data_IF_638468227448
#
_entry.id   IF_638468227448
#
_cell.length_a   1.000
_cell.length_b   1.000
_cell.length_c   1.000
_cell.angle_alpha   90.00
_cell.angle_beta   90.00
_cell.angle_gamma   90.00
#
_symmetry.space_group_name_H-M   'P 1'
#
loop_
_entity.id
_entity.type
_entity.pdbx_description
1 polymer ?
#
# COMPACT_ATOMS: atom_id res chain seq x y z
N UNK A 1 12.37 -12.06 3.22
CA UNK A 1 11.18 -12.87 2.81
C UNK A 1 11.60 -15.11 2.34
N UNK A 2 11.51 -15.36 3.65
CA UNK A 2 11.65 -16.83 3.25
C UNK A 2 10.81 -17.46 4.13
N UNK A 3 9.71 -17.34 4.77
CA UNK A 3 8.42 -17.52 5.63
C UNK A 3 7.30 -17.17 5.44
N UNK A 4 6.36 -18.09 5.22
CA UNK A 4 4.88 -17.70 5.48
C UNK A 4 4.16 -16.21 5.86
N UNK A 5 4.49 -16.09 6.75
CA UNK A 5 4.17 -14.95 7.67
C UNK A 5 4.83 -13.49 7.15
N UNK A 6 6.22 -13.48 6.41
CA UNK A 6 6.98 -12.53 5.72
C UNK A 6 6.22 -12.25 4.55
N UNK A 7 5.93 -13.57 4.11
CA UNK A 7 5.45 -12.82 2.75
C UNK A 7 4.06 -12.25 2.74
N UNK A 8 3.23 -12.66 3.84
CA UNK A 8 1.48 -12.00 3.96
C UNK A 8 1.90 -10.59 4.76
N UNK A 9 3.07 -10.70 5.71
CA UNK A 9 3.75 -9.51 6.14
C UNK A 9 3.81 -8.44 4.78
N UNK A 10 4.27 -8.35 3.82
CA UNK A 10 4.97 -8.38 2.57
C UNK A 10 3.67 -7.78 1.97
N UNK A 11 2.35 -8.46 1.42
CA UNK A 11 1.30 -8.34 0.77
C UNK A 11 0.40 -6.56 1.76
N UNK A 12 0.54 -7.16 3.04
CA UNK A 12 -0.60 -5.99 3.90
C UNK A 12 0.46 -5.00 3.75
N UNK A 13 1.51 -4.88 3.88
CA UNK A 13 2.42 -3.42 3.73
C UNK A 13 3.06 -2.99 2.41
N UNK A 14 3.22 -3.76 1.27
CA UNK A 14 2.44 -3.02 -0.07
C UNK A 14 1.12 -2.45 -0.28
N UNK A 15 0.16 -3.29 0.44
CA UNK A 15 -1.24 -2.09 0.06
C UNK A 15 -1.58 -1.15 1.15
N UNK A 16 -0.93 -0.99 2.38
CA UNK A 16 -0.80 0.20 2.67
C UNK A 16 -0.07 1.34 1.93
N UNK A 17 1.28 0.81 1.59
CA UNK A 17 2.32 1.73 0.87
C UNK A 17 1.73 2.15 -0.86
N UNK A 18 0.59 1.02 -1.18
CA UNK A 18 -0.05 1.56 -2.35
C UNK A 18 -1.28 2.51 -2.15
N UNK A 19 -2.19 2.53 -0.96
CA UNK A 19 -3.18 3.38 -0.64
C UNK A 19 -2.38 4.56 -0.11
N UNK A 20 -1.56 4.51 0.52
CA UNK A 20 -0.92 6.02 1.34
C UNK A 20 -0.50 6.85 0.09
N UNK A 21 0.08 5.98 -1.37
CA UNK A 21 0.01 7.07 -2.74
C UNK A 21 -0.76 7.81 -3.30
N UNK A 22 -2.19 6.27 -3.25
CA UNK A 22 -3.29 7.03 -4.19
C UNK A 22 -4.02 8.00 -3.16
N UNK A 23 -3.66 8.02 -2.27
CA UNK A 23 -4.21 8.95 -1.02
C UNK A 23 -3.65 10.44 -0.56
N UNK A 24 -2.22 10.42 -1.20
CA UNK A 24 -0.86 11.66 -1.72
C UNK A 24 -0.46 11.78 -0.05
N UNK A 25 -0.45 10.80 0.25
CA UNK A 25 0.34 10.66 1.92
C UNK A 25 1.42 10.29 2.33
N UNK A 26 1.85 10.44 3.20
CA UNK A 26 3.32 10.00 3.66
C UNK A 26 3.12 8.15 3.36
N UNK A 27 4.55 7.84 2.52
CA UNK A 27 4.26 6.83 2.71
C UNK A 27 5.69 6.24 3.94
N UNK A 28 4.80 5.00 4.58
CA UNK A 28 5.63 4.47 5.45
C UNK A 28 6.92 3.25 4.54
N UNK A 29 8.26 4.09 5.55
CA UNK A 29 8.91 3.53 5.17
C UNK A 29 9.28 1.74 5.72
N UNK A 30 10.38 0.62 4.80
CA UNK A 30 10.31 -0.75 5.44
C UNK A 30 10.80 -0.83 6.92
N UNK A 31 11.67 0.15 7.49
CA UNK A 31 11.83 -0.57 8.72
C UNK A 31 11.13 0.75 9.88
N UNK A 32 10.29 0.88 9.55
CA UNK A 32 9.08 1.56 10.19
C UNK A 32 7.65 0.52 10.96
N UNK A 33 8.01 -0.69 9.84
CA UNK A 33 7.19 -1.74 10.25
C UNK A 33 7.74 -2.44 11.52
N UNK A 34 7.38 -2.75 12.66
CA UNK A 34 7.16 -3.58 13.78
C UNK A 34 6.43 -4.32 14.04
N UNK A 35 5.13 -5.46 13.47
CA UNK A 35 4.93 -6.58 13.28
C UNK A 35 5.83 -7.12 13.89
N UNK A 36 5.66 -8.11 15.33
CA UNK A 36 6.33 -8.96 15.82
C UNK A 36 5.35 -10.42 15.63
N UNK A 37 4.50 -10.15 15.79
CA UNK A 37 3.43 -11.43 15.80
C UNK A 37 2.80 -11.67 14.30
N UNK A 38 2.19 -12.87 13.93
CA UNK A 38 1.31 -12.76 12.89
C UNK A 38 -0.01 -12.35 13.27
N UNK A 39 -0.50 -11.78 14.27
CA UNK A 39 -1.73 -11.66 14.48
C UNK A 39 -1.65 -9.76 14.36
N UNK A 40 -0.37 -9.20 14.51
CA UNK A 40 0.42 -7.95 14.16
C UNK A 40 -0.01 -7.73 12.70
N UNK A 41 0.56 -8.88 11.74
CA UNK A 41 0.12 -8.90 10.99
C UNK A 41 -0.72 -8.56 9.82
N UNK A 42 -1.84 -9.45 10.83
CA UNK A 42 -3.49 -9.47 10.22
C UNK A 42 -3.97 -7.80 10.57
N UNK A 43 -3.67 -7.26 11.76
CA UNK A 43 -3.95 -6.08 12.25
C UNK A 43 -3.50 -5.15 11.13
N UNK A 44 -2.70 -5.25 10.76
CA UNK A 44 -1.71 -4.66 9.70
C UNK A 44 -2.67 -4.83 8.30
N UNK A 45 -3.14 -6.09 7.65
CA UNK A 45 -4.01 -6.35 6.67
C UNK A 45 -5.41 -5.54 7.18
N UNK A 46 -5.92 -5.48 8.18
CA UNK A 46 -7.27 -5.04 8.07
C UNK A 46 -7.43 -3.43 7.85
N UNK A 47 -6.19 -2.74 8.55
CA UNK A 47 -6.13 -1.33 8.89
C UNK A 47 -5.62 -1.08 7.03
N UNK A 48 -4.92 -1.62 6.59
CA UNK A 48 -4.56 -1.68 4.90
C UNK A 48 -5.53 -1.73 4.37
N UNK A 49 -6.64 -2.72 4.40
CA UNK A 49 -7.90 -2.58 3.62
C UNK A 49 -9.21 -1.55 4.06
N UNK A 50 -8.84 -1.43 5.08
CA UNK A 50 -9.74 -0.15 5.65
C UNK A 50 -9.70 0.97 4.91
N UNK A 51 -8.53 1.04 4.64
CA UNK A 51 -7.69 2.87 4.28
C UNK A 51 -8.25 2.53 2.36
N UNK A 52 -8.24 1.23 2.15
CA UNK A 52 -8.34 1.16 0.53
C UNK A 52 -9.85 0.97 0.10
N UNK A 53 -10.80 0.15 1.18
CA UNK A 53 -12.17 0.56 0.79
C UNK A 53 -12.87 2.01 0.89
N UNK A 54 -11.92 3.25 1.76
CA UNK A 54 -12.28 4.29 2.23
C UNK A 54 -12.26 5.15 1.09
N UNK A 55 -11.00 5.52 0.11
CA UNK A 55 -9.94 5.51 -0.98
C UNK A 55 -11.17 5.27 -1.76
N UNK A 56 -11.44 4.25 -2.21
CA UNK A 56 -12.41 3.39 -3.26
C UNK A 56 -13.88 4.15 -3.58
N UNK A 57 -14.53 4.37 -2.09
CA UNK A 57 -15.51 4.92 -2.07
C UNK A 57 -16.30 6.55 -1.77
N UNK A 58 -14.57 7.07 -1.80
CA UNK A 58 -14.62 8.58 -1.79
C UNK A 58 -13.91 8.98 -2.74
N UNK A 59 -13.50 8.58 -3.40
CA UNK A 59 -12.05 9.16 -4.40
C UNK A 59 -12.86 9.75 -5.52
N UNK A 60 -12.99 11.18 -6.07
CA UNK A 60 -13.66 11.55 -7.56
C UNK A 60 -13.06 11.17 -8.30
N UNK A 61 -13.99 10.64 -9.19
CA UNK A 61 -13.03 10.45 -10.78
C UNK A 61 -11.95 11.33 -11.15
N UNK A 62 -11.80 12.66 -11.09
CA UNK A 62 -10.87 14.02 -11.03
C UNK A 62 -9.70 13.06 -10.00
N UNK A 63 -9.96 12.51 -9.33
CA UNK A 63 -8.32 11.97 -8.23
C UNK A 63 -7.95 10.61 -9.42
N UNK A 64 -9.00 9.96 -9.99
CA UNK A 64 -8.63 8.41 -9.88
C UNK A 64 -7.44 8.96 -11.35
N UNK A 65 -7.69 10.09 -12.29
CA UNK A 65 -7.02 10.39 -13.23
C UNK A 65 -5.54 11.44 -13.30
N UNK A 66 -5.62 10.99 -11.53
CA UNK A 66 -3.78 12.24 -11.86
C UNK A 66 -2.53 11.25 -11.39
N UNK A 67 -1.63 11.29 -12.35
CA UNK A 67 -0.46 10.33 -12.58
C UNK A 67 0.17 10.43 -11.25
N UNK A 68 1.05 8.95 -10.65
CA UNK A 68 1.89 9.03 -9.82
C UNK A 68 3.23 8.77 -10.60
N UNK A 69 4.00 9.41 -9.99
CA UNK A 69 5.47 8.24 -10.59
C UNK A 69 6.11 7.98 -9.11
N UNK A 70 6.60 7.05 -8.94
CA UNK A 70 7.24 6.30 -7.42
C UNK A 70 8.17 5.07 -7.71
N UNK A 71 9.13 4.65 -7.15
CA UNK A 71 10.19 3.96 -7.28
C UNK A 71 9.76 2.39 -6.68
N UNK A 72 9.51 1.74 -7.09
CA UNK A 72 9.05 0.18 -7.02
C UNK A 72 10.86 -0.49 -6.31
N UNK A 73 10.40 -1.31 -5.65
CA UNK A 73 11.43 -2.40 -5.08
C UNK A 73 12.07 -3.51 -6.16
N UNK A 74 11.41 -3.52 -6.93
CA UNK A 74 11.28 -4.45 -8.11
C UNK A 74 11.51 -4.38 -9.95
N UNK A 75 10.58 -3.19 -9.89
CA UNK A 75 10.37 -2.80 -11.85
C UNK A 75 11.28 -1.42 -11.76
N UNK A 76 11.72 -0.95 -11.19
CA UNK A 76 12.21 0.58 -11.29
C UNK A 76 10.92 1.67 -10.60
N UNK A 77 11.14 2.77 -11.67
CA UNK A 77 10.41 3.30 -11.24
C UNK A 77 8.99 3.74 -12.32
N UNK A 78 7.87 3.10 -12.02
CA UNK A 78 6.61 3.39 -12.59
C UNK A 78 6.02 4.83 -12.73
N UNK A 79 5.46 4.82 -13.56
CA UNK A 79 4.39 6.19 -13.95
C UNK A 79 3.07 5.59 -14.63
N UNK A 80 1.96 5.72 -13.81
CA UNK A 80 1.21 5.75 -14.26
C UNK A 80 -0.06 6.44 -13.50
N UNK A 81 -1.80 6.67 -13.80
CA UNK A 81 -2.38 7.35 -13.20
C UNK A 81 -3.15 6.45 -12.23
N UNK A 82 -3.93 6.81 -11.25
CA UNK A 82 -4.41 6.19 -10.07
C UNK A 82 -5.04 5.45 -10.49
N UNK A 83 -5.68 5.46 -11.43
CA UNK A 83 -6.70 4.43 -12.16
C UNK A 83 -6.20 2.86 -12.64
N UNK A 84 -4.65 3.34 -13.09
CA UNK A 84 -4.24 2.05 -12.94
C UNK A 84 -3.12 0.90 -12.39
N UNK A 85 -3.34 1.83 -11.25
CA UNK A 85 -2.22 1.62 -10.56
C UNK A 85 -3.31 1.06 -9.08
#
# INVERSE_FOLDING_TARGET
>A
MATIGGVVHHIFAVELRYVQRLRDERVTEWDEFRETSIEDVFELGDFARAQFVDFLTTAKESELDKVLTFKTLTAGTVTANKYKI
#
